data_IF_947367123358
#
_entry.id   IF_947367123358
#
_cell.length_a   1.000
_cell.length_b   1.000
_cell.length_c   1.000
_cell.angle_alpha   90.00
_cell.angle_beta   90.00
_cell.angle_gamma   90.00
#
_symmetry.space_group_name_H-M   'P 1'
#
loop_
_entity.id
_entity.type
_entity.pdbx_description
1 polymer ?
#
# COMPACT_ATOMS: atom_id res chain seq x y z
N UNK A 1 -28.87 0.63 2.09
CA UNK A 1 -27.65 0.78 1.81
C UNK A 1 -27.68 1.91 0.52
N UNK A 2 -27.43 3.11 0.96
CA UNK A 2 -27.17 4.49 0.40
C UNK A 2 -25.99 4.51 -0.27
N UNK A 3 -25.83 4.54 -1.80
CA UNK A 3 -24.97 4.89 -2.49
C UNK A 3 -24.05 6.26 -2.12
N UNK A 4 -22.74 5.79 -0.99
CA UNK A 4 -22.50 7.22 -1.11
C UNK A 4 -21.94 7.91 -2.62
N UNK A 5 -22.26 9.53 -2.64
CA UNK A 5 -21.47 10.31 -3.54
C UNK A 5 -20.50 9.72 -4.19
N UNK A 6 -19.91 10.23 -5.51
CA UNK A 6 -18.60 10.06 -6.16
C UNK A 6 -17.86 10.66 -5.40
N UNK A 7 -18.50 11.76 -4.65
CA UNK A 7 -17.09 12.63 -3.85
C UNK A 7 -17.07 12.42 -2.34
N UNK A 8 -17.66 11.18 -1.62
CA UNK A 8 -17.52 10.81 -0.55
C UNK A 8 -16.27 10.66 0.06
N UNK A 9 -16.03 10.82 0.96
CA UNK A 9 -14.02 10.63 1.59
C UNK A 9 -14.29 9.11 1.79
N UNK A 10 -13.48 8.64 0.97
CA UNK A 10 -13.23 7.40 1.10
C UNK A 10 -12.68 6.85 1.97
N UNK A 11 -12.12 7.50 3.28
CA UNK A 11 -11.73 7.03 4.29
C UNK A 11 -10.72 7.93 5.25
N UNK A 12 -10.91 7.60 6.25
CA UNK A 12 -9.93 9.17 7.54
C UNK A 12 -8.52 7.78 7.72
N UNK A 13 -7.51 8.95 7.55
CA UNK A 13 -6.15 8.52 8.61
C UNK A 13 -6.48 9.28 10.47
N UNK A 14 -6.61 8.38 11.21
CA UNK A 14 -6.91 8.81 12.34
C UNK A 14 -5.70 8.22 13.01
N UNK A 15 -4.91 8.94 13.76
CA UNK A 15 -4.10 8.53 15.08
C UNK A 15 -4.83 8.60 16.03
N UNK A 16 -4.79 7.39 17.00
CA UNK A 16 -5.47 7.53 18.46
C UNK A 16 -4.58 6.36 19.19
N UNK A 17 -4.11 7.17 20.57
CA UNK A 17 -3.74 6.19 21.97
C UNK A 17 -4.69 5.17 22.30
N UNK A 18 -4.00 3.54 21.97
CA UNK A 18 -5.22 2.65 22.26
C UNK A 18 -4.09 1.56 23.26
N UNK A 19 -4.67 1.00 24.03
CA UNK A 19 -3.91 -0.02 24.78
C UNK A 19 -4.11 -1.04 24.20
N UNK A 20 -2.34 -1.89 23.81
CA UNK A 20 -2.63 -3.33 22.58
C UNK A 20 -3.53 -3.84 23.62
N UNK A 21 -4.64 -4.52 23.02
CA UNK A 21 -5.39 -5.60 23.83
C UNK A 21 -5.07 -6.59 22.76
N UNK A 22 -5.02 -8.26 23.16
CA UNK A 22 -4.68 -9.22 22.57
C UNK A 22 -6.61 -10.05 22.53
N UNK A 23 -7.46 -9.78 21.63
CA UNK A 23 -8.58 -9.70 22.22
C UNK A 23 -8.94 -11.37 21.88
N UNK A 24 -10.05 -11.81 22.40
CA UNK A 24 -10.03 -13.60 22.65
C UNK A 24 -10.96 -13.73 21.51
N UNK A 25 -11.42 -13.23 20.37
CA UNK A 25 -11.92 -12.82 19.54
C UNK A 25 -10.81 -13.08 17.79
N UNK A 26 -9.72 -13.22 18.40
CA UNK A 26 -8.46 -12.88 17.09
C UNK A 26 -8.61 -14.27 16.95
N UNK A 27 -8.88 -14.66 15.05
CA UNK A 27 -8.86 -16.20 14.41
C UNK A 27 -7.54 -15.98 13.95
N UNK A 28 -6.34 -15.06 14.01
CA UNK A 28 -5.27 -15.19 13.57
C UNK A 28 -4.17 -13.96 13.85
N UNK A 29 -3.61 -14.42 14.51
CA UNK A 29 -2.30 -13.01 15.09
C UNK A 29 -1.04 -13.20 13.78
N UNK A 30 -0.30 -12.24 13.45
CA UNK A 30 1.11 -11.83 13.04
C UNK A 30 1.37 -10.96 13.35
N UNK A 31 2.57 -11.32 14.64
CA UNK A 31 3.08 -10.51 15.64
C UNK A 31 4.73 -10.17 14.84
N UNK A 32 4.52 -9.04 14.45
CA UNK A 32 5.97 -8.49 13.76
C UNK A 32 6.63 -7.62 14.82
N UNK A 33 7.65 -8.25 15.00
CA UNK A 33 8.66 -7.92 16.34
C UNK A 33 9.89 -6.70 15.79
N UNK A 34 9.46 -5.78 16.62
CA UNK A 34 10.28 -3.61 16.45
C UNK A 34 11.61 -4.60 16.69
N UNK A 35 12.71 -3.21 15.69
CA UNK A 35 13.93 -3.49 15.28
C UNK A 35 14.69 -3.61 16.64
N UNK A 36 14.45 -2.51 17.50
CA UNK A 36 15.08 -1.93 18.67
C UNK A 36 14.40 -1.78 19.87
N UNK A 37 15.29 -1.35 20.86
CA UNK A 37 14.62 -0.61 22.17
C UNK A 37 14.85 0.75 21.38
N UNK A 38 13.70 1.62 21.85
CA UNK A 38 13.51 2.91 21.26
C UNK A 38 12.83 3.59 20.17
N UNK A 39 12.25 2.47 19.48
CA UNK A 39 11.56 2.91 18.23
C UNK A 39 9.96 3.33 18.47
N UNK A 40 9.79 4.71 18.20
CA UNK A 40 9.10 5.55 18.90
C UNK A 40 7.62 5.78 17.80
N UNK A 41 6.34 5.87 18.74
CA UNK A 41 4.99 5.79 17.66
C UNK A 41 4.99 7.00 16.90
N UNK A 42 5.71 8.24 16.98
CA UNK A 42 5.99 9.54 16.59
C UNK A 42 7.05 9.05 15.15
N UNK A 43 7.88 8.14 15.33
CA UNK A 43 9.03 7.89 13.72
C UNK A 43 8.18 7.14 13.04
N UNK A 44 6.97 6.05 13.49
CA UNK A 44 6.11 5.24 12.60
C UNK A 44 5.30 6.04 11.83
N UNK A 45 5.10 7.42 12.66
CA UNK A 45 3.97 8.52 11.90
C UNK A 45 4.58 8.80 11.05
N UNK A 46 5.58 9.73 11.28
CA UNK A 46 6.54 10.25 10.72
C UNK A 46 6.55 9.66 9.13
N UNK A 47 6.77 8.12 9.14
CA UNK A 47 7.61 7.62 8.05
C UNK A 47 5.75 7.50 7.21
N UNK A 48 4.44 7.17 7.76
CA UNK A 48 3.21 7.27 6.91
C UNK A 48 3.04 8.71 6.47
N UNK A 49 3.42 9.20 7.22
CA UNK A 49 2.80 10.93 6.48
C UNK A 49 4.33 11.36 5.46
N UNK A 50 5.39 11.29 5.79
CA UNK A 50 6.75 11.45 4.63
C UNK A 50 6.44 9.96 3.35
N UNK A 51 5.36 9.10 3.26
CA UNK A 51 5.42 8.16 2.39
C UNK A 51 3.84 8.31 1.59
N UNK A 52 3.18 9.52 2.33
CA UNK A 52 1.75 10.00 2.07
C UNK A 52 0.74 8.91 2.15
N UNK A 53 0.74 8.32 3.27
CA UNK A 53 -0.23 6.92 3.54
C UNK A 53 -1.11 7.24 4.25
N UNK A 54 -1.37 8.52 4.29
CA UNK A 54 -2.23 9.05 5.16
C UNK A 54 -3.45 9.86 4.30
N UNK A 55 -2.75 9.94 2.72
CA UNK A 55 -3.45 10.60 1.56
C UNK A 55 -4.26 9.18 0.75
N UNK A 56 -4.36 8.11 1.38
CA UNK A 56 -5.01 6.78 0.60
C UNK A 56 -6.58 6.59 0.78
N UNK A 57 -7.05 6.48 -0.79
CA UNK A 57 -8.40 6.78 -0.56
C UNK A 57 -8.92 4.96 -0.99
N UNK A 58 -10.01 4.39 -0.03
CA UNK A 58 -10.39 3.01 -0.40
C UNK A 58 -11.19 3.19 -1.82
N UNK A 59 -10.70 1.92 -2.25
CA UNK A 59 -11.90 1.12 -3.23
C UNK A 59 -13.41 1.69 -2.90
N UNK A 60 -13.81 1.81 -4.10
CA UNK A 60 -15.46 1.77 -4.36
C UNK A 60 -16.16 0.93 -3.66
N UNK A 61 -15.70 -0.16 -3.48
CA UNK A 61 -16.48 -1.23 -2.54
C UNK A 61 -15.89 -1.27 -1.02
N UNK A 62 -15.58 -0.28 -0.87
CA UNK A 62 -14.99 -0.37 0.73
C UNK A 62 -13.84 -1.08 1.31
N UNK A 63 -13.31 -1.76 0.60
CA UNK A 63 -12.83 -2.99 0.48
C UNK A 63 -11.45 -2.59 0.56
N UNK A 64 -10.33 -2.04 0.71
CA UNK A 64 -9.16 -2.00 0.61
C UNK A 64 -8.05 -1.20 1.96
N UNK A 65 -8.80 -1.66 3.08
CA UNK A 65 -7.80 -1.27 4.29
C UNK A 65 -6.67 -2.65 3.86
N UNK A 66 -6.98 -3.68 3.72
CA UNK A 66 -5.95 -4.70 3.57
C UNK A 66 -4.55 -4.28 2.62
N UNK A 67 -5.15 -3.74 1.58
CA UNK A 67 -4.02 -3.31 0.76
C UNK A 67 -3.10 -2.06 1.79
N UNK A 68 -3.76 -0.99 2.12
CA UNK A 68 -3.06 -0.35 3.01
C UNK A 68 -2.08 -0.35 4.01
N UNK A 69 -2.99 -1.42 4.99
CA UNK A 69 -2.13 -2.35 5.96
C UNK A 69 -0.53 -3.30 4.99
N UNK A 70 -0.67 -3.52 4.16
CA UNK A 70 0.14 -4.51 3.61
C UNK A 70 1.29 -3.23 2.64
N UNK A 71 0.87 -2.26 2.67
CA UNK A 71 1.89 -1.12 2.32
C UNK A 71 2.58 -0.48 3.73
N UNK A 72 2.06 -0.39 4.61
CA UNK A 72 2.42 -0.05 5.83
C UNK A 72 3.67 -1.12 6.30
N UNK A 73 3.06 -2.17 6.17
CA UNK A 73 4.14 -3.25 6.77
C UNK A 73 5.75 -3.36 5.75
N UNK A 74 4.80 -2.74 4.51
CA UNK A 74 6.18 -2.86 4.07
C UNK A 74 7.15 -1.85 3.87
N UNK A 75 6.19 -0.82 3.99
CA UNK A 75 7.48 0.36 4.50
C UNK A 75 8.34 0.43 5.70
N UNK A 76 7.43 -0.33 6.39
CA UNK A 76 8.39 -0.35 8.07
C UNK A 76 9.21 -1.49 7.74
N UNK A 77 9.54 -2.47 6.95
CA UNK A 77 10.43 -3.53 6.97
C UNK A 77 11.09 -2.92 6.07
N UNK A 78 10.93 -2.02 5.06
CA UNK A 78 11.84 -1.09 4.05
C UNK A 78 13.00 -0.09 5.10
N UNK A 79 11.91 0.62 6.20
CA UNK A 79 12.50 1.12 6.86
C UNK A 79 13.65 0.64 7.80
N UNK A 80 13.93 -0.46 8.03
CA UNK A 80 14.72 -1.69 9.05
C UNK A 80 14.02 -1.17 10.45
N UNK A 81 12.43 -1.23 10.45
CA UNK A 81 11.63 -1.33 11.71
C UNK A 81 10.80 -2.24 12.26
N UNK A 82 11.03 -3.31 11.11
CA UNK A 82 10.83 -4.98 11.68
C UNK A 82 12.52 -5.72 11.91
N UNK A 83 11.89 -6.08 12.84
CA UNK A 83 13.45 -7.21 13.58
C UNK A 83 13.47 -8.23 12.56
N UNK A 84 14.74 -8.32 12.27
CA UNK A 84 15.16 -9.61 12.14
C UNK A 84 14.97 -11.23 12.65
N UNK A 85 14.70 -10.69 13.98
CA UNK A 85 14.35 -11.75 14.87
C UNK A 85 12.68 -11.77 15.38
N UNK A 86 11.77 -11.41 14.58
CA UNK A 86 10.66 -12.08 14.64
C UNK A 86 10.38 -13.18 14.08
N UNK A 87 9.11 -13.67 14.74
CA UNK A 87 9.28 -14.87 14.59
C UNK A 87 8.50 -15.51 13.50
N UNK A 88 7.65 -14.44 12.72
CA UNK A 88 7.11 -14.44 11.45
C UNK A 88 7.48 -13.31 10.46
N UNK A 89 7.56 -13.37 9.30
CA UNK A 89 8.12 -12.65 8.28
C UNK A 89 7.39 -11.31 8.22
N UNK A 90 7.42 -10.33 7.23
CA UNK A 90 6.85 -9.21 6.76
C UNK A 90 5.72 -9.94 5.42
N UNK A 91 6.41 -10.75 4.99
CA UNK A 91 6.31 -11.65 3.73
C UNK A 91 4.51 -12.75 3.99
N UNK A 92 5.46 -13.14 5.35
CA UNK A 92 3.72 -13.83 5.95
C UNK A 92 2.99 -13.06 6.37
N UNK A 93 2.97 -12.42 7.17
CA UNK A 93 1.57 -10.98 7.27
C UNK A 93 1.27 -10.53 6.16
N UNK A 94 1.89 -10.09 4.87
CA UNK A 94 1.10 -9.60 3.87
C UNK A 94 0.91 -11.06 3.16
N UNK A 95 0.48 -11.90 2.61
CA UNK A 95 0.03 -12.94 2.74
C UNK A 95 -1.17 -13.76 3.37
N UNK A 96 -0.94 -13.26 4.98
CA UNK A 96 -2.40 -13.51 5.99
C UNK A 96 -3.13 -12.60 5.38
N UNK A 97 -2.99 -11.12 5.19
CA UNK A 97 -3.98 -10.44 4.77
C UNK A 97 -4.87 -10.72 3.13
N UNK A 98 -4.67 -12.05 2.56
CA UNK A 98 -5.43 -12.47 1.25
C UNK A 98 -6.40 -13.09 1.90
N UNK A 99 -6.84 -13.61 3.07
CA UNK A 99 -7.76 -14.47 3.70
C UNK A 99 -8.61 -13.89 4.39
N UNK A 100 -9.73 -14.55 3.93
CA UNK A 100 -10.87 -14.38 5.12
C UNK A 100 -10.84 -15.81 6.33
N UNK A 101 -10.68 -15.10 7.58
CA UNK A 101 -10.94 -15.96 8.58
C UNK A 101 -12.09 -16.08 9.18
N UNK A 102 -12.32 -17.50 9.45
CA UNK A 102 -13.78 -17.42 10.08
C UNK A 102 -13.69 -18.83 11.33
N UNK A 103 -14.42 -18.85 12.59
CA UNK A 103 -13.79 -20.13 13.20
C UNK A 103 -14.42 -20.90 13.10
N UNK A 104 -13.84 -22.03 13.24
CA UNK A 104 -14.13 -23.40 12.90
C UNK A 104 -13.58 -24.24 11.42
N UNK A 105 -13.87 -22.55 9.98
CA UNK A 105 -13.63 -22.66 8.61
C UNK A 105 -12.15 -22.69 8.29
N UNK A 106 -12.13 -23.08 7.54
CA UNK A 106 -10.42 -23.12 6.51
C UNK A 106 -10.38 -21.68 6.31
N UNK A 107 -9.43 -21.20 6.02
CA UNK A 107 -9.05 -19.82 5.73
C UNK A 107 -9.76 -19.49 3.85
N UNK A 108 -10.44 -18.58 3.60
CA UNK A 108 -10.95 -18.31 2.22
C UNK A 108 -10.11 -17.17 1.52
N UNK A 109 -9.39 -17.33 0.18
CA UNK A 109 -9.19 -16.36 -0.45
C UNK A 109 -9.46 -15.14 -0.88
N UNK A 110 -9.23 -13.99 -0.64
CA UNK A 110 -10.27 -12.98 -1.05
C UNK A 110 -9.33 -11.81 -1.26
N UNK A 111 -9.07 -12.00 -2.41
CA UNK A 111 -8.35 -10.82 -3.54
C UNK A 111 -8.26 -9.80 -2.93
N UNK A 112 -7.34 -8.88 -2.94
CA UNK A 112 -7.10 -7.31 -2.21
C UNK A 112 -7.60 -7.00 -3.38
N UNK A 113 -8.50 -5.69 -2.97
CA UNK A 113 -9.04 -4.43 -3.81
C UNK A 113 -8.60 -3.29 -3.53
N UNK A 114 -7.28 -3.24 -4.31
CA UNK A 114 -6.50 -1.85 -3.87
C UNK A 114 -7.40 -0.51 -4.18
N UNK A 115 -7.21 0.43 -3.51
CA UNK A 115 -7.67 1.73 -3.23
C UNK A 115 -6.44 2.68 -3.95
N UNK A 116 -6.61 4.09 -3.44
CA UNK A 116 -5.07 4.71 -4.53
C UNK A 116 -4.65 5.91 -3.16
N UNK A 117 -3.44 5.83 -3.72
CA UNK A 117 -2.70 7.08 -3.05
C UNK A 117 -2.54 8.21 -3.68
N UNK A 118 -2.93 9.20 -2.89
CA UNK A 118 -3.12 10.45 -3.87
C UNK A 118 -2.00 11.06 -4.53
N UNK A 119 -0.85 10.46 -4.11
CA UNK A 119 0.42 10.66 -4.78
C UNK A 119 0.88 10.25 -6.29
N UNK A 120 0.21 8.71 -6.48
CA UNK A 120 0.34 8.43 -7.59
C UNK A 120 -0.73 8.89 -8.33
N UNK A 121 -1.45 9.86 -8.64
CA UNK A 121 -2.10 10.03 -9.40
C UNK A 121 -1.24 11.52 -9.88
N UNK A 122 -0.32 11.77 -9.37
CA UNK A 122 0.54 13.29 -10.06
C UNK A 122 1.49 12.41 -10.68
N UNK A 123 1.54 11.25 -10.92
CA UNK A 123 2.89 10.52 -11.60
C UNK A 123 2.19 9.97 -12.75
N UNK A 124 0.81 9.47 -12.37
CA UNK A 124 -0.08 9.35 -13.96
C UNK A 124 -0.76 10.32 -14.96
N UNK A 125 -0.21 11.33 -14.64
CA UNK A 125 -0.80 12.68 -15.29
C UNK A 125 0.45 13.03 -15.88
N UNK A 126 1.55 12.79 -15.66
CA UNK A 126 3.52 13.12 -16.68
C UNK A 126 3.41 12.65 -17.63
N UNK A 127 2.53 11.60 -17.96
CA UNK A 127 2.83 10.86 -19.18
C UNK A 127 2.14 11.14 -20.05
N UNK A 128 1.82 12.23 -21.19
CA UNK A 128 1.39 12.79 -22.26
C UNK A 128 2.33 12.55 -23.27
N UNK A 129 2.27 12.03 -23.97
CA UNK A 129 2.77 11.83 -25.36
C UNK A 129 3.89 13.29 -25.91
N UNK A 130 5.19 13.14 -26.15
CA UNK A 130 5.84 13.84 -26.83
C UNK A 130 5.67 13.33 -28.12
N UNK A 131 5.36 13.77 -28.92
CA UNK A 131 5.15 12.88 -30.55
C UNK A 131 6.55 13.50 -31.21
N UNK A 132 7.03 12.56 -31.47
CA UNK A 132 8.52 12.94 -32.74
C UNK A 132 8.03 12.82 -33.90
N UNK A 133 7.68 13.68 -34.65
CA UNK A 133 7.62 13.78 -36.36
C UNK A 133 8.60 13.28 -37.05
N UNK A 134 8.85 12.43 -37.57
CA UNK A 134 10.28 11.89 -38.63
C UNK A 134 9.88 11.86 -39.73
N UNK A 135 10.50 13.60 -40.07
CA UNK A 135 11.03 14.13 -41.64
C UNK A 135 12.28 13.15 -41.95
N UNK A 136 12.16 12.18 -43.30
CA UNK A 136 12.97 11.25 -43.93
C UNK A 136 12.98 12.83 -44.90
N UNK A 137 14.38 12.61 -44.85
CA UNK A 137 14.78 13.43 -46.26
C UNK A 137 15.89 12.86 -46.69
N UNK A 138 15.91 12.09 -47.62
CA UNK A 138 16.96 11.38 -48.15
C UNK A 138 17.44 12.16 -49.89
N UNK A 139 18.81 12.14 -49.57
CA UNK A 139 19.59 13.09 -51.19
C UNK A 139 20.90 12.13 -50.99
N UNK A 140 20.21 11.59 -52.37
CA UNK A 140 21.88 10.93 -53.16
C UNK A 140 22.21 12.19 -53.94
N UNK A 141 23.77 12.22 -54.08
CA UNK A 141 24.02 11.86 -55.56
C UNK A 141 25.55 11.40 -55.27
N UNK A 142 26.56 10.16 -55.93
CA UNK A 142 27.80 10.04 -56.30
C UNK A 142 27.83 9.33 -58.06
N UNK A 143 28.33 10.33 -58.69
CA UNK A 143 28.90 10.28 -59.95
C UNK A 143 29.88 10.84 -60.23
N UNK A 144 31.00 9.72 -60.52
CA UNK A 144 32.02 10.18 -61.27
C UNK A 144 33.23 8.90 -60.70
N UNK A 145 34.35 7.95 -61.44
CA UNK A 145 34.69 8.30 -62.85
C UNK A 145 34.17 6.80 -63.39
#
# INVERSE_FOLDING_TARGET
MTKLGADATMGTFQATYCRYQQTNSSLRDFDLTATSQGLKVGQILQLIYNNGRDKYQLARSGLGCRHWVKTVIRDLDGAGFVSSRSRVTTEDAVNGLRYNYSKGKQPVLEEMDPGTFVADKNKAKGKKSTDTKGTGSGSEPGRRR
#
